data_IF_178205906160
#
_entry.id   IF_178205906160
#
_cell.length_a   1.000
_cell.length_b   1.000
_cell.length_c   1.000
_cell.angle_alpha   90.00
_cell.angle_beta   90.00
_cell.angle_gamma   90.00
#
_symmetry.space_group_name_H-M   'P 1'
#
loop_
_entity.id
_entity.type
_entity.pdbx_description
1 polymer ?
#
# COMPACT_ATOMS: atom_id res chain seq x y z
N UNK A 1 8.65 4.82 -29.71
CA UNK A 1 7.82 4.52 -28.04
C UNK A 1 7.43 5.10 -27.37
N UNK A 2 6.28 5.12 -26.42
CA UNK A 2 6.09 5.83 -25.09
C UNK A 2 6.95 5.02 -24.03
N UNK A 3 8.22 5.44 -23.67
CA UNK A 3 8.38 4.86 -22.44
C UNK A 3 7.52 4.75 -21.56
N UNK A 4 7.81 3.52 -20.82
CA UNK A 4 6.66 2.94 -20.03
C UNK A 4 7.01 3.44 -18.00
N UNK A 5 6.07 4.27 -17.32
CA UNK A 5 6.49 4.63 -16.35
C UNK A 5 7.29 3.32 -15.42
N UNK A 6 8.48 3.83 -14.69
CA UNK A 6 8.95 3.14 -13.92
C UNK A 6 8.37 3.00 -12.48
N UNK A 7 7.93 2.00 -11.56
CA UNK A 7 7.25 1.94 -10.76
C UNK A 7 8.45 1.08 -9.55
N UNK A 8 8.41 1.74 -8.61
CA UNK A 8 9.34 0.95 -7.51
C UNK A 8 8.61 0.13 -6.55
N UNK A 9 9.13 -1.57 -6.41
CA UNK A 9 8.01 -2.20 -5.68
C UNK A 9 8.61 -2.57 -4.35
N UNK A 10 8.67 -2.49 -3.29
CA UNK A 10 9.08 -2.52 -1.96
C UNK A 10 8.88 -4.56 -1.73
N UNK A 11 10.06 -4.62 -1.42
CA UNK A 11 10.14 -6.40 -1.47
C UNK A 11 10.32 -6.61 -0.07
N UNK A 12 9.84 -7.69 0.65
CA UNK A 12 10.16 -8.13 2.14
C UNK A 12 11.52 -8.89 1.95
N UNK A 13 11.93 -9.36 2.81
CA UNK A 13 12.89 -10.06 3.52
C UNK A 13 12.53 -11.03 3.76
N UNK A 14 12.99 -12.56 3.02
CA UNK A 14 12.57 -13.70 3.18
C UNK A 14 14.05 -14.38 3.54
N UNK A 15 14.01 -15.71 4.54
CA UNK A 15 15.17 -16.70 4.12
C UNK A 15 14.61 -17.73 3.32
N UNK A 16 15.28 -17.97 2.18
CA UNK A 16 15.08 -19.10 0.99
C UNK A 16 16.46 -20.04 0.89
N UNK A 17 16.66 -21.18 1.17
CA UNK A 17 17.55 -22.11 1.43
C UNK A 17 18.99 -21.43 2.36
N UNK A 18 18.24 -20.98 3.68
CA UNK A 18 19.01 -20.85 4.73
C UNK A 18 20.09 -19.30 4.11
N UNK A 19 19.69 -18.70 2.97
CA UNK A 19 19.67 -16.82 2.09
C UNK A 19 19.07 -16.21 2.49
N UNK A 20 19.49 -14.82 3.58
CA UNK A 20 19.30 -13.80 2.76
C UNK A 20 18.63 -13.24 1.35
N UNK A 21 17.34 -13.20 1.38
CA UNK A 21 16.05 -12.99 -0.25
C UNK A 21 15.66 -11.72 0.15
N UNK A 22 15.53 -11.16 -1.25
CA UNK A 22 14.69 -10.13 -1.37
C UNK A 22 13.89 -10.43 -2.46
N UNK A 23 12.05 -10.72 -1.80
CA UNK A 23 11.26 -11.04 -2.73
C UNK A 23 9.93 -10.11 -2.92
N UNK A 24 9.34 -10.25 -4.24
CA UNK A 24 7.75 -9.64 -4.23
C UNK A 24 6.87 -10.98 -5.28
N UNK A 25 5.70 -11.02 -4.52
CA UNK A 25 4.87 -11.92 -5.03
C UNK A 25 4.24 -11.24 -6.86
N UNK A 26 4.62 -12.29 -7.62
CA UNK A 26 4.19 -12.25 -8.84
C UNK A 26 2.83 -11.38 -9.16
N UNK A 27 1.53 -11.28 -8.25
CA UNK A 27 0.76 -10.84 -8.10
C UNK A 27 0.80 -8.92 -8.66
N UNK A 28 1.71 -8.60 -7.60
CA UNK A 28 1.79 -6.77 -7.37
C UNK A 28 2.32 -6.70 -9.19
N UNK A 29 3.43 -7.59 -9.65
CA UNK A 29 3.91 -7.31 -10.93
C UNK A 29 3.43 -7.15 -11.90
N UNK A 30 2.73 -7.96 -12.16
CA UNK A 30 1.54 -8.67 -13.06
C UNK A 30 0.64 -7.65 -13.00
N UNK A 31 -0.18 -7.37 -11.98
CA UNK A 31 -0.80 -6.11 -11.73
C UNK A 31 -0.44 -4.98 -12.34
N UNK A 32 0.71 -4.50 -12.13
CA UNK A 32 1.70 -3.18 -12.69
C UNK A 32 1.43 -3.23 -14.10
N UNK A 33 2.14 -4.35 -14.44
CA UNK A 33 1.80 -4.60 -16.17
C UNK A 33 1.16 -4.77 -16.79
N UNK A 34 0.00 -4.88 -16.24
CA UNK A 34 -1.42 -5.12 -17.02
C UNK A 34 -1.95 -3.35 -17.37
N UNK A 35 -2.03 -2.96 -16.46
CA UNK A 35 -1.57 -1.30 -16.53
C UNK A 35 -0.59 -0.45 -17.24
N UNK A 36 0.25 -1.14 -17.78
CA UNK A 36 1.33 -0.20 -18.63
C UNK A 36 2.77 -0.02 -18.15
N UNK A 37 2.98 -0.13 -16.71
CA UNK A 37 3.37 0.13 -15.68
C UNK A 37 4.76 -0.93 -15.94
N UNK A 38 5.88 -0.62 -15.70
CA UNK A 38 7.22 -1.05 -15.28
C UNK A 38 7.60 -1.61 -13.76
N UNK A 39 7.46 -2.22 -13.53
CA UNK A 39 8.09 -2.92 -12.41
C UNK A 39 9.22 -2.88 -11.79
N UNK A 40 9.87 -2.03 -11.06
CA UNK A 40 11.71 -2.56 -10.42
C UNK A 40 11.37 -3.03 -8.79
N UNK A 41 11.88 -4.11 -8.51
CA UNK A 41 12.00 -4.38 -7.27
C UNK A 41 12.79 -3.71 -6.04
N UNK A 42 12.20 -2.85 -5.49
CA UNK A 42 13.56 -2.07 -4.91
C UNK A 42 14.02 -3.27 -3.37
N UNK A 43 15.29 -2.98 -2.87
CA UNK A 43 15.44 -4.54 -1.86
C UNK A 43 15.32 -3.55 -0.60
N UNK A 44 14.99 -4.42 0.75
CA UNK A 44 14.75 -3.59 1.86
C UNK A 44 16.59 -3.48 2.13
N UNK A 45 16.60 -2.13 2.91
CA UNK A 45 17.98 -2.29 3.54
C UNK A 45 17.93 -1.07 4.61
N UNK A 46 18.97 -0.75 5.39
CA UNK A 46 18.95 -0.21 7.02
C UNK A 46 20.20 0.91 6.35
N UNK A 47 19.71 2.24 6.55
CA UNK A 47 20.13 3.16 6.70
C UNK A 47 19.53 4.22 5.58
N UNK A 48 20.35 5.60 4.95
CA UNK A 48 19.22 6.40 4.53
C UNK A 48 19.01 5.77 3.07
N UNK A 49 17.82 6.44 2.91
CA UNK A 49 17.07 6.31 1.44
C UNK A 49 18.22 6.94 0.06
N UNK A 50 18.06 6.48 -0.69
CA UNK A 50 18.93 6.78 -2.27
C UNK A 50 18.00 7.33 -2.65
N UNK A 51 17.98 8.75 -2.85
CA UNK A 51 17.13 9.93 -3.20
C UNK A 51 16.94 9.72 -5.14
N UNK A 52 18.18 9.30 -5.12
CA UNK A 52 18.93 9.41 -6.88
C UNK A 52 18.27 8.32 -7.17
N UNK A 53 18.16 7.40 -6.33
CA UNK A 53 17.31 6.01 -6.79
C UNK A 53 16.37 6.46 -7.20
N UNK A 54 15.27 6.90 -6.29
CA UNK A 54 13.51 7.36 -6.32
C UNK A 54 13.63 8.52 -7.03
N UNK A 55 14.38 9.25 -7.75
CA UNK A 55 14.15 10.03 -9.01
C UNK A 55 14.00 9.91 -10.07
N UNK A 56 15.22 8.19 -10.65
CA UNK A 56 14.46 7.16 -11.46
C UNK A 56 13.03 6.62 -11.53
N UNK A 57 12.74 6.74 -10.29
CA UNK A 57 11.18 6.26 -10.53
C UNK A 57 9.85 7.04 -10.68
N UNK A 58 8.83 6.31 -11.90
CA UNK A 58 7.65 7.12 -11.85
C UNK A 58 6.48 6.90 -10.74
N UNK A 59 6.37 6.05 -10.14
CA UNK A 59 5.89 5.95 -9.08
C UNK A 59 6.54 4.99 -8.15
N UNK A 60 6.13 4.30 -7.00
CA UNK A 60 6.16 3.47 -5.63
C UNK A 60 5.09 2.85 -5.32
N UNK A 61 5.13 1.66 -5.44
CA UNK A 61 4.17 0.56 -4.92
C UNK A 61 4.28 0.09 -3.14
N UNK A 62 3.84 0.06 -2.22
CA UNK A 62 4.23 -0.19 -1.11
C UNK A 62 3.33 -1.48 -0.99
N UNK A 63 3.72 -2.88 -1.11
CA UNK A 63 3.33 -4.02 -1.00
C UNK A 63 2.56 -4.73 0.11
N UNK A 64 1.79 -5.69 0.02
CA UNK A 64 1.53 -5.80 1.37
C UNK A 64 2.66 -7.51 1.97
N UNK A 65 2.71 -7.56 3.07
CA UNK A 65 3.40 -8.47 3.51
C UNK A 65 2.72 -9.58 4.09
N UNK A 66 3.23 -10.69 4.67
CA UNK A 66 2.66 -11.65 6.02
C UNK A 66 3.41 -11.08 6.95
N UNK A 67 4.36 -10.64 6.97
CA UNK A 67 4.66 -9.75 8.06
C UNK A 67 4.09 -8.65 8.89
N UNK A 68 3.88 -8.37 10.14
CA UNK A 68 3.30 -6.91 10.72
C UNK A 68 4.41 -5.75 10.80
N UNK A 69 3.76 -4.59 10.88
CA UNK A 69 4.45 -3.80 11.56
C UNK A 69 5.04 -3.59 12.90
N UNK A 70 6.48 -3.12 12.99
CA UNK A 70 7.04 -3.73 14.90
C UNK A 70 6.29 -2.78 15.22
N UNK A 71 5.37 -3.01 16.73
CA UNK A 71 4.48 -2.15 17.61
C UNK A 71 6.10 -0.95 18.02
N UNK A 72 6.80 -1.15 17.97
CA UNK A 72 7.68 -0.20 18.76
C UNK A 72 7.79 0.85 17.61
N UNK A 73 7.27 1.14 16.66
CA UNK A 73 6.82 2.31 15.33
C UNK A 73 6.20 2.77 15.70
N UNK A 74 5.09 2.54 16.43
CA UNK A 74 4.03 3.48 17.22
C UNK A 74 3.81 3.47 18.22
N UNK A 75 4.65 3.43 19.35
CA UNK A 75 4.52 3.50 20.54
C UNK A 75 4.05 2.42 21.34
N UNK A 76 3.51 1.12 20.48
CA UNK A 76 3.05 0.09 21.21
C UNK A 76 3.78 -0.86 21.82
N UNK A 77 3.44 -1.74 23.10
CA UNK A 77 3.68 -3.23 23.71
C UNK A 77 3.88 -3.97 22.65
N UNK A 78 4.11 -5.24 22.62
CA UNK A 78 3.80 -6.01 21.93
C UNK A 78 2.99 -7.09 22.19
N UNK A 79 1.91 -7.79 21.29
CA UNK A 79 0.95 -8.57 22.04
C UNK A 79 1.28 -10.27 21.78
N UNK A 80 0.61 -11.20 22.66
CA UNK A 80 1.41 -12.32 21.72
C UNK A 80 1.15 -12.63 20.48
N UNK A 81 -0.32 -12.44 20.12
CA UNK A 81 -0.64 -12.52 18.59
C UNK A 81 0.30 -11.78 17.25
N UNK A 82 0.79 -10.87 17.91
CA UNK A 82 1.83 -10.33 16.76
C UNK A 82 3.16 -10.86 16.81
N UNK A 83 3.61 -11.77 16.02
CA UNK A 83 4.55 -12.93 16.30
C UNK A 83 5.74 -12.91 14.96
N UNK A 84 5.88 -11.65 13.83
CA UNK A 84 5.87 -11.81 12.52
C UNK A 84 6.51 -10.16 12.47
N UNK A 85 7.99 -9.64 12.90
CA UNK A 85 8.32 -8.93 11.94
C UNK A 85 9.07 -8.79 11.08
N UNK A 86 9.55 -7.63 10.44
CA UNK A 86 10.33 -7.66 9.50
C UNK A 86 11.12 -6.12 9.73
N UNK A 87 11.92 -5.86 10.40
CA UNK A 87 12.65 -4.97 11.02
C UNK A 87 13.39 -4.43 9.83
N UNK A 88 13.50 -5.27 8.54
CA UNK A 88 14.42 -4.26 7.66
C UNK A 88 13.17 -3.82 6.34
N UNK A 89 12.23 -4.30 6.11
CA UNK A 89 11.28 -3.67 5.64
C UNK A 89 10.78 -2.36 6.59
N UNK A 90 10.47 -2.97 7.61
CA UNK A 90 9.67 -1.04 8.62
C UNK A 90 11.42 0.16 8.17
N UNK A 91 12.72 -0.22 8.47
CA UNK A 91 13.73 1.24 8.31
C UNK A 91 13.34 1.80 6.94
N UNK A 92 13.39 0.78 5.60
CA UNK A 92 13.21 0.81 4.30
C UNK A 92 11.81 1.36 4.07
N UNK A 93 10.62 1.33 4.64
CA UNK A 93 9.47 1.83 4.11
C UNK A 93 9.34 2.93 4.82
N UNK A 94 9.45 3.45 6.52
CA UNK A 94 9.83 4.40 6.71
C UNK A 94 10.48 5.62 6.58
N UNK A 95 11.81 5.29 5.46
CA UNK A 95 12.31 5.97 5.04
C UNK A 95 11.55 6.32 3.46
N UNK A 96 11.39 5.54 3.15
CA UNK A 96 10.76 5.71 1.24
C UNK A 96 9.55 6.35 1.34
N UNK A 97 8.71 6.51 2.06
CA UNK A 97 7.30 7.08 2.19
C UNK A 97 7.38 8.73 2.27
N UNK A 98 8.36 9.34 3.51
CA UNK A 98 8.52 10.63 3.49
C UNK A 98 9.34 11.13 1.94
N UNK A 99 10.06 10.62 1.91
CA UNK A 99 11.18 11.07 0.37
C UNK A 99 10.61 11.20 -0.75
N UNK A 100 9.52 9.83 -0.69
CA UNK A 100 8.29 9.61 -1.95
C UNK A 100 7.86 11.28 -2.24
N UNK A 101 7.09 11.23 -0.87
CA UNK A 101 6.35 12.64 -0.93
C UNK A 101 6.54 13.85 -1.06
N UNK A 102 7.72 13.95 -0.44
CA UNK A 102 9.05 15.15 -0.80
C UNK A 102 9.15 15.42 -2.03
N UNK A 103 8.84 14.17 -3.10
CA UNK A 103 9.45 14.21 -4.66
C UNK A 103 8.25 14.42 -5.59
N UNK A 104 7.35 14.36 -4.88
CA UNK A 104 5.71 14.42 -5.63
C UNK A 104 5.61 12.94 -6.15
N UNK A 105 6.34 11.72 -6.16
CA UNK A 105 5.84 10.41 -6.73
C UNK A 105 4.97 9.96 -6.36
N UNK A 106 4.00 10.08 -7.33
CA UNK A 106 2.48 8.88 -6.79
C UNK A 106 2.96 8.06 -5.79
N UNK A 107 2.00 7.43 -4.71
CA UNK A 107 2.47 6.44 -3.96
C UNK A 107 1.21 5.61 -4.11
N UNK A 108 1.44 3.88 -4.13
CA UNK A 108 0.05 3.42 -3.98
C UNK A 108 0.67 2.21 -2.51
N UNK A 109 -0.23 2.28 -1.51
CA UNK A 109 0.36 1.18 -0.26
C UNK A 109 -0.88 -0.01 -0.15
N UNK A 110 -0.80 -0.97 -0.49
CA UNK A 110 -1.75 -2.00 -0.40
C UNK A 110 -1.28 -2.63 1.36
N UNK A 111 -1.91 -3.31 2.11
CA UNK A 111 -2.19 -4.10 3.18
C UNK A 111 -1.28 -3.82 3.72
N UNK A 112 0.02 -3.95 4.24
CA UNK A 112 0.92 -3.57 5.04
C UNK A 112 1.45 -2.23 4.69
N UNK A 113 1.54 -2.13 3.59
CA UNK A 113 1.75 -1.02 2.84
C UNK A 113 0.93 0.39 3.62
N UNK A 114 -0.66 0.14 3.53
CA UNK A 114 -1.37 1.05 4.26
C UNK A 114 -0.73 1.45 6.05
N UNK A 115 -0.78 0.10 6.42
CA UNK A 115 -0.08 0.10 7.78
C UNK A 115 0.98 0.71 7.91
N UNK A 116 1.60 0.98 7.48
CA UNK A 116 3.12 1.69 6.96
C UNK A 116 3.09 2.91 6.89
N UNK A 117 1.48 3.41 5.82
CA UNK A 117 1.53 5.16 5.46
C UNK A 117 1.77 5.71 6.96
N UNK A 118 0.00 4.71 7.51
CA UNK A 118 -0.60 5.46 8.79
C UNK A 118 0.25 5.74 9.73
N UNK A 119 1.48 4.76 10.03
CA UNK A 119 2.31 5.03 11.16
C UNK A 119 3.14 5.67 10.37
N UNK A 120 3.94 6.01 9.42
CA UNK A 120 4.61 6.77 9.16
C UNK A 120 4.30 8.49 8.85
N UNK A 121 3.00 8.70 9.30
CA UNK A 121 2.20 9.41 9.93
C UNK A 121 1.71 9.75 11.16
N UNK A 122 2.35 8.99 11.83
CA UNK A 122 1.97 9.07 13.22
C UNK A 122 0.79 8.38 13.78
N UNK A 123 -0.11 7.63 13.16
CA UNK A 123 -1.10 6.91 13.31
C UNK A 123 -0.51 5.94 13.90
N UNK A 124 -1.69 4.63 14.56
CA UNK A 124 -1.03 3.81 15.70
C UNK A 124 -1.94 2.37 14.41
N UNK A 125 -1.87 1.63 15.27
CA UNK A 125 -2.29 0.24 14.81
C UNK A 125 -2.60 -0.91 15.63
N UNK A 126 -4.10 -1.70 15.66
CA UNK A 126 -4.37 -2.95 16.82
C UNK A 126 -3.73 -3.36 16.05
N UNK A 127 -2.73 -4.00 16.94
CA UNK A 127 -1.93 -5.77 16.69
C UNK A 127 -3.10 -6.75 16.28
N UNK A 128 -4.35 -7.13 16.62
CA UNK A 128 -5.01 -8.19 16.62
C UNK A 128 -6.44 -7.41 16.66
N UNK A 129 -7.20 -7.08 15.31
CA UNK A 129 -8.36 -6.11 15.18
C UNK A 129 -9.65 -7.60 15.58
N UNK A 130 -9.46 -8.67 14.73
CA UNK A 130 -10.08 -9.52 15.18
C UNK A 130 -10.27 -9.81 17.08
N UNK A 131 -9.78 -8.89 18.05
CA UNK A 131 -9.98 -9.13 19.57
C UNK A 131 -10.39 -7.54 19.87
N UNK A 132 -10.73 -6.89 18.90
CA UNK A 132 -11.27 -5.48 19.34
C UNK A 132 -13.00 -5.50 19.30
N UNK A 133 -13.50 -5.10 20.24
CA UNK A 133 -14.90 -5.45 20.42
C UNK A 133 -15.57 -4.63 19.37
N UNK A 134 -16.55 -5.23 18.97
CA UNK A 134 -17.49 -4.71 17.97
C UNK A 134 -16.61 -5.26 16.36
N UNK A 135 -15.60 -5.09 16.15
CA UNK A 135 -15.01 -5.56 14.87
C UNK A 135 -14.94 -7.17 14.46
N UNK A 136 -14.98 -7.04 13.02
CA UNK A 136 -14.95 -8.07 12.33
C UNK A 136 -13.78 -9.81 12.28
N UNK A 137 -13.94 -10.21 11.73
CA UNK A 137 -12.58 -10.93 11.97
C UNK A 137 -12.34 -10.95 10.14
N UNK A 138 -10.93 -9.85 10.43
CA UNK A 138 -10.39 -9.34 9.11
C UNK A 138 -9.77 -10.84 8.69
N UNK A 139 -9.12 -11.76 9.09
CA UNK A 139 -8.32 -12.53 8.90
C UNK A 139 -8.86 -13.63 7.53
N UNK A 140 -7.02 -13.88 7.10
CA UNK A 140 -7.74 -14.37 5.74
C UNK A 140 -8.80 -15.77 5.95
N UNK A 141 -9.54 -16.09 4.83
CA UNK A 141 -9.81 -18.17 5.31
C UNK A 141 -9.59 -18.46 4.65
N UNK A 142 -9.26 -19.77 4.94
CA UNK A 142 -9.14 -20.78 5.14
C UNK A 142 -9.32 -21.29 3.80
N UNK A 143 -8.88 -21.70 2.55
CA UNK A 143 -8.82 -22.15 1.24
C UNK A 143 -8.01 -21.70 0.09
N UNK A 144 -8.21 -22.40 -1.29
CA UNK A 144 -7.08 -21.75 -2.02
C UNK A 144 -7.10 -20.23 -2.47
N UNK A 145 -6.39 -19.75 -3.74
CA UNK A 145 -6.28 -18.10 -3.64
C UNK A 145 -7.63 -17.88 -4.12
N UNK A 146 -8.81 -18.29 -4.73
CA UNK A 146 -9.61 -18.07 -4.66
C UNK A 146 -10.57 -17.88 -3.78
N UNK A 147 -10.88 -18.56 -2.67
CA UNK A 147 -11.38 -18.12 -1.67
C UNK A 147 -11.08 -17.45 -0.99
N UNK A 148 -9.55 -17.70 -0.84
CA UNK A 148 -8.75 -16.28 0.18
C UNK A 148 -9.02 -14.97 -0.06
N UNK A 149 -9.02 -14.63 -1.88
CA UNK A 149 -9.74 -13.28 -1.62
C UNK A 149 -10.50 -12.83 -2.62
N UNK A 150 -12.16 -13.79 -2.36
CA UNK A 150 -12.83 -13.81 -2.35
C UNK A 150 -13.33 -12.09 -1.43
N UNK A 151 -14.81 -11.33 -1.98
CA UNK A 151 -15.29 -10.27 -1.25
C UNK A 151 -15.40 -11.44 0.15
N UNK A 152 -14.86 -10.26 1.05
CA UNK A 152 -15.39 -10.62 2.76
C UNK A 152 -15.99 -10.02 3.29
N UNK A 153 -16.09 -8.28 2.92
CA UNK A 153 -17.05 -7.58 3.94
C UNK A 153 -17.36 -6.04 3.06
N UNK A 154 -18.86 -5.70 3.11
CA UNK A 154 -18.92 -4.13 2.16
C UNK A 154 -17.84 -3.48 2.87
N UNK A 155 -17.66 -2.32 2.08
CA UNK A 155 -17.27 -0.97 2.02
C UNK A 155 -18.18 -0.10 1.90
N UNK A 156 -17.54 1.18 2.79
CA UNK A 156 -18.08 2.16 2.31
C UNK A 156 -16.95 3.37 1.74
N UNK A 157 -17.80 3.74 0.56
CA UNK A 157 -16.65 4.58 0.23
C UNK A 157 -17.08 6.13 0.86
N UNK A 158 -16.28 6.90 1.00
CA UNK A 158 -16.47 8.18 2.02
C UNK A 158 -16.57 9.49 0.63
N UNK A 159 -17.16 10.29 0.84
CA UNK A 159 -17.68 11.59 -0.20
C UNK A 159 -16.21 12.54 -0.08
N UNK A 160 -16.30 13.08 -1.14
CA UNK A 160 -15.32 14.22 -1.25
C UNK A 160 -13.42 13.91 -1.62
N UNK A 161 -13.07 12.49 -0.88
CA UNK A 161 -11.69 12.05 -0.82
C UNK A 161 -11.24 11.24 -2.05
N UNK A 162 -10.00 11.14 -2.10
CA UNK A 162 -9.30 10.73 -3.56
C UNK A 162 -10.53 9.13 -4.04
N UNK A 163 -10.95 8.45 -3.36
CA UNK A 163 -11.43 6.99 -3.64
C UNK A 163 -12.34 7.61 -4.46
N UNK A 164 -13.51 8.73 -3.63
CA UNK A 164 -14.69 8.72 -4.30
C UNK A 164 -14.75 9.50 -5.51
N UNK A 165 -14.30 10.24 -6.00
CA UNK A 165 -13.49 10.61 -7.48
C UNK A 165 -13.05 9.32 -8.93
N UNK A 166 -12.54 8.71 -7.68
CA UNK A 166 -12.05 7.28 -8.66
C UNK A 166 -13.07 6.52 -8.98
N UNK A 167 -13.90 6.01 -8.27
CA UNK A 167 -14.62 5.01 -8.10
C UNK A 167 -16.15 5.67 -7.72
N UNK A 168 -17.75 6.19 -8.70
CA UNK A 168 -18.09 7.22 -7.75
C UNK A 168 -19.64 6.18 -7.28
N UNK A 169 -19.42 4.60 -7.13
CA UNK A 169 -20.32 4.23 -6.11
C UNK A 169 -19.94 4.44 -4.62
N UNK A 170 -21.00 4.39 -3.78
CA UNK A 170 -20.90 4.58 -2.22
C UNK A 170 -20.42 3.53 -1.51
N UNK A 171 -20.51 2.19 -2.14
CA UNK A 171 -20.30 0.76 -1.73
C UNK A 171 -19.67 -0.02 -2.47
N UNK A 172 -19.18 -0.86 -2.23
CA UNK A 172 -18.30 -2.21 -2.85
C UNK A 172 -18.19 -3.08 -2.10
N UNK A 173 -17.59 -4.37 -2.13
CA UNK A 173 -17.11 -5.49 -1.19
C UNK A 173 -15.87 -6.25 -1.44
N UNK A 174 -15.18 -5.79 -0.64
CA UNK A 174 -13.80 -6.34 -0.69
C UNK A 174 -13.16 -7.49 0.08
N UNK A 175 -11.99 -8.05 -0.41
CA UNK A 175 -11.53 -9.10 0.48
C UNK A 175 -11.07 -8.84 1.68
N UNK A 176 -10.67 -9.46 2.78
CA UNK A 176 -9.90 -9.06 4.09
C UNK A 176 -8.82 -10.37 4.01
N UNK A 177 -7.63 -9.91 4.14
CA UNK A 177 -6.71 -11.32 4.59
C UNK A 177 -5.31 -10.09 5.58
N UNK A 178 -5.91 -9.47 6.67
CA UNK A 178 -5.37 -9.15 7.46
C UNK A 178 -5.68 -9.36 8.84
N UNK A 179 -4.12 -9.08 9.82
CA UNK A 179 -4.76 -9.18 11.35
C UNK A 179 -4.35 -7.71 12.12
N UNK A 180 -3.31 -6.91 11.12
CA UNK A 180 -3.62 -5.61 12.05
C UNK A 180 -4.17 -4.82 11.01
N UNK A 181 -4.66 -3.52 11.65
CA UNK A 181 -5.58 -2.45 11.52
C UNK A 181 -5.15 -1.51 11.98
N UNK A 182 -5.83 -0.19 11.19
CA UNK A 182 -5.63 1.44 11.97
C UNK A 182 -6.35 1.40 13.05
N UNK A 183 -5.75 1.70 14.10
CA UNK A 183 -6.35 2.17 15.48
C UNK A 183 -6.97 3.88 16.03
N UNK A 184 -5.55 4.51 15.42
CA UNK A 184 -5.71 5.86 15.51
C UNK A 184 -5.09 6.46 14.09
N UNK A 185 -6.15 6.82 13.48
CA UNK A 185 -5.38 8.03 12.20
C UNK A 185 -4.34 8.88 12.20
N UNK A 186 -3.20 8.37 11.27
CA UNK A 186 -2.24 9.64 11.40
C UNK A 186 -2.45 11.00 10.95
N UNK A 187 -1.55 11.96 11.45
CA UNK A 187 -1.93 13.16 11.33
C UNK A 187 -1.36 13.81 10.11
N UNK A 188 -2.14 14.50 9.29
CA UNK A 188 -2.61 14.99 7.62
C UNK A 188 -2.55 13.72 6.53
N UNK A 189 -3.65 12.30 7.15
CA UNK A 189 -3.86 11.58 6.38
C UNK A 189 -5.50 11.70 6.54
N UNK A 190 -6.37 11.67 5.42
CA UNK A 190 -7.65 11.25 5.11
C UNK A 190 -8.24 10.02 5.30
N UNK A 191 -9.28 9.35 5.99
CA UNK A 191 -10.01 8.17 5.55
C UNK A 191 -11.13 8.61 4.45
N UNK A 192 -10.32 7.34 3.54
CA UNK A 192 -11.54 7.26 2.20
C UNK A 192 -12.38 6.02 1.96
N UNK A 193 -12.13 5.23 3.18
CA UNK A 193 -13.33 3.83 3.03
C UNK A 193 -12.92 3.46 4.33
N UNK A 194 -14.35 3.12 4.66
CA UNK A 194 -14.30 1.77 5.96
C UNK A 194 -15.31 0.86 5.72
N UNK A 195 -14.94 0.02 6.58
CA UNK A 195 -16.06 -1.12 6.74
C UNK A 195 -17.04 -1.01 7.56
N UNK A 196 -18.13 -1.74 7.34
CA UNK A 196 -19.37 -1.63 8.29
C UNK A 196 -19.37 -1.46 9.95
N UNK A 197 -17.99 -2.38 10.19
CA UNK A 197 -17.51 -2.48 11.75
C UNK A 197 -16.84 -1.22 12.17
N UNK A 198 -16.62 -0.13 11.19
CA UNK A 198 -16.21 1.13 11.52
C UNK A 198 -14.57 0.78 11.84
N UNK A 199 -13.75 -0.24 10.71
CA UNK A 199 -12.47 -0.29 10.44
C UNK A 199 -12.00 0.76 9.54
N UNK A 200 -11.25 1.20 9.33
CA UNK A 200 -10.46 2.45 8.47
C UNK A 200 -9.95 0.92 7.68
N UNK A 201 -10.60 1.26 5.86
CA UNK A 201 -9.78 0.38 5.01
C UNK A 201 -9.13 1.22 3.69
N UNK A 202 -9.21 2.49 3.91
CA UNK A 202 -8.36 2.89 2.85
C UNK A 202 -8.05 4.67 3.28
N UNK A 203 -7.05 4.90 3.36
CA UNK A 203 -6.47 6.29 3.60
C UNK A 203 -5.76 6.84 2.61
N UNK A 204 -5.47 8.53 2.30
CA UNK A 204 -4.94 9.57 1.47
C UNK A 204 -3.99 10.11 2.09
N UNK A 205 -3.10 10.70 1.13
CA UNK A 205 -2.58 12.02 2.09
C UNK A 205 -3.27 13.45 1.67
N UNK A 206 -3.25 14.09 2.45
CA UNK A 206 -4.18 15.41 2.58
C UNK A 206 -3.44 16.35 1.52
N UNK A 207 -4.19 16.90 0.76
CA UNK A 207 -3.46 18.44 -0.22
C UNK A 207 -2.09 17.80 -0.83
N UNK A 208 -1.87 16.09 -0.86
CA UNK A 208 -1.13 15.82 -2.20
C UNK A 208 -1.14 16.36 -3.03
N UNK A 209 -0.14 16.46 -3.83
CA UNK A 209 -0.11 17.34 -5.61
C UNK A 209 -0.73 15.84 -6.29
N UNK A 210 -0.44 14.78 -5.83
CA UNK A 210 -0.41 13.38 -6.94
C UNK A 210 -1.13 12.45 -6.25
N UNK A 211 -1.26 11.17 -6.73
CA UNK A 211 -1.84 9.94 -6.09
C UNK A 211 -0.98 9.44 -4.89
N UNK A 212 -1.62 9.13 -3.73
CA UNK A 212 -0.82 9.31 -2.77
C UNK A 212 -2.07 8.25 -1.44
N UNK A 213 -2.22 7.52 -2.54
CA UNK A 213 -3.81 6.49 -1.03
C UNK A 213 -3.14 4.78 -1.11
N UNK A 214 -3.80 4.57 0.07
CA UNK A 214 -3.32 3.31 0.53
C UNK A 214 -4.65 2.63 0.65
N UNK A 215 -4.86 1.23 0.99
CA UNK A 215 -6.03 0.60 0.73
C UNK A 215 -5.26 -0.71 1.96
N UNK A 216 -6.52 -1.22 2.54
CA UNK A 216 -6.04 -2.72 3.70
C UNK A 216 -6.36 -3.72 2.65
N UNK A 217 -6.99 -4.26 2.02
CA UNK A 217 -7.42 -5.49 1.12
C UNK A 217 -6.57 -5.19 -0.13
N UNK A 218 -6.96 -6.34 -0.50
CA UNK A 218 -6.01 -6.93 -1.62
C UNK A 218 -6.53 -6.44 -3.37
N UNK A 219 -6.35 -5.29 -3.77
CA UNK A 219 -6.79 -5.15 -5.16
C UNK A 219 -6.05 -5.68 -6.01
N UNK A 220 -4.81 -5.73 -6.23
CA UNK A 220 -3.88 -6.39 -6.74
C UNK A 220 -4.59 -7.58 -7.59
N UNK A 221 -4.94 -8.79 -6.92
CA UNK A 221 -6.15 -9.79 -7.00
C UNK A 221 -6.68 -9.96 -8.09
N UNK A 222 -6.31 -10.19 -9.34
CA UNK A 222 -7.20 -10.20 -10.91
C UNK A 222 -7.88 -8.70 -10.89
N UNK A 223 -7.25 -7.80 -10.74
CA UNK A 223 -7.96 -6.61 -10.25
C UNK A 223 -8.85 -5.90 -11.67
N UNK A 224 -8.94 -6.61 -12.79
CA UNK A 224 -9.55 -5.98 -14.27
C UNK A 224 -10.83 -6.66 -13.84
N UNK A 225 -10.99 -7.69 -12.74
CA UNK A 225 -12.19 -8.90 -12.45
C UNK A 225 -13.28 -8.08 -11.97
N UNK A 226 -12.55 -6.81 -11.02
CA UNK A 226 -13.60 -5.95 -9.86
C UNK A 226 -13.50 -4.72 -10.32
N UNK A 227 -14.36 -4.00 -10.42
CA UNK A 227 -14.43 -2.14 -10.91
C UNK A 227 -13.62 -1.36 -9.73
N UNK A 228 -13.55 -1.77 -8.76
CA UNK A 228 -13.29 -0.80 -7.55
C UNK A 228 -11.94 -1.04 -7.93
N UNK A 229 -11.41 -2.25 -8.10
CA UNK A 229 -9.70 -2.66 -7.89
C UNK A 229 -9.68 -1.65 -9.40
N UNK A 230 -9.53 -2.06 -10.57
CA UNK A 230 -9.73 -1.79 -11.91
C UNK A 230 -9.39 -0.11 -11.88
N UNK A 231 -10.40 0.63 -11.31
CA UNK A 231 -10.44 1.94 -10.75
C UNK A 231 -9.11 2.89 -10.10
N UNK A 232 -8.95 1.77 -9.23
CA UNK A 232 -7.97 2.39 -8.36
C UNK A 232 -6.39 1.82 -8.94
N UNK A 233 -5.77 1.11 -9.99
CA UNK A 233 -4.90 0.67 -11.00
C UNK A 233 -4.66 1.61 -11.47
N UNK A 234 -5.90 1.86 -12.70
CA UNK A 234 -5.76 3.40 -13.43
C UNK A 234 -5.55 4.46 -12.63
N UNK A 235 -6.03 4.93 -11.73
CA UNK A 235 -5.89 5.99 -10.87
C UNK A 235 -4.01 6.15 -11.05
N UNK A 236 -3.77 4.89 -10.31
CA UNK A 236 -2.08 4.72 -9.64
C UNK A 236 -1.74 5.19 -11.27
N UNK A 237 -1.69 4.44 -12.12
CA UNK A 237 -1.30 4.40 -13.41
C UNK A 237 -1.16 5.42 -14.25
N UNK A 238 -2.52 6.48 -14.62
CA UNK A 238 -2.66 7.49 -15.06
C UNK A 238 -1.60 8.78 -13.98
N UNK A 239 -1.42 8.93 -12.45
CA UNK A 239 -0.57 9.41 -12.27
C UNK A 239 1.01 9.31 -12.55
N UNK A 240 1.09 8.03 -12.50
CA UNK A 240 2.60 7.50 -12.74
C UNK A 240 3.30 7.67 -14.25
N UNK A 241 2.43 8.04 -15.26
CA UNK A 241 2.30 8.38 -16.83
C UNK A 241 2.53 10.06 -16.81
N UNK A 242 1.78 10.60 -15.56
CA UNK A 242 1.80 12.07 -15.70
C UNK A 242 3.05 12.99 -14.86
N UNK A 243 3.43 11.81 -14.15
CA UNK A 243 4.96 12.17 -13.45
C UNK A 243 6.00 11.86 -14.20
N UNK A 244 6.08 10.75 -15.02
CA UNK A 244 6.87 10.18 -16.05
C UNK A 244 6.93 11.21 -17.33
N UNK A 245 5.63 11.65 -17.85
CA UNK A 245 5.70 12.63 -18.66
C UNK A 245 6.40 14.36 -18.17
N UNK A 246 6.28 14.40 -16.70
CA UNK A 246 7.03 16.08 -16.49
C UNK A 246 7.92 15.82 -16.09
N UNK A 247 8.64 14.84 -16.00
CA UNK A 247 10.19 14.58 -15.75
C UNK A 247 10.89 14.71 -16.91
N UNK A 248 10.62 14.50 -17.80
CA UNK A 248 11.13 14.26 -19.77
C UNK A 248 10.79 15.58 -19.79
N UNK A 249 10.01 16.72 -19.27
CA UNK A 249 9.91 18.40 -19.87
C UNK A 249 10.66 18.70 -19.52
N UNK A 250 10.91 18.75 -18.29
CA UNK A 250 12.41 19.43 -17.64
C UNK A 250 13.87 19.24 -18.74
N UNK A 251 14.08 20.21 -18.74
CA UNK A 251 15.44 20.03 -19.79
C UNK A 251 16.69 19.54 -18.18
N UNK A 252 17.41 18.27 -18.76
CA UNK A 252 18.51 17.99 -17.99
C UNK A 252 19.37 19.36 -17.55
N UNK A 253 19.17 20.11 -17.08
CA UNK A 253 20.23 21.57 -17.17
C UNK A 253 21.75 21.07 -16.50
N UNK A 254 22.84 21.46 -17.50
CA UNK A 254 24.24 20.66 -17.31
C UNK A 254 24.92 21.14 -16.32
#
# INVERSE_FOLDING_TARGET
MRARPLVGVIACRREVEGHPAHMVTDKYLSALRDYGLAPVILPVWQGDVDRELLSRLDGLLLTGSRTNVEPGRYGAERVPENTRDDHHRDATAFGLIPAALDQGLPLFGICRGFQELNVAFGGTLHQAVQQVPGRFDHREPVGDHDIRYAPAHDLEILPGGMMSRLFAERYSRVNSLHQQGIDALGLGLDAEAVALDGQIEAISVAGAPTFALAVQWHPEWKPREHPLHDALFRGFAEACEAHCRAARVQPLDA
#
